data_IF_363254010470
#
_entry.id   IF_363254010470
#
_cell.length_a   1.000
_cell.length_b   1.000
_cell.length_c   1.000
_cell.angle_alpha   90.00
_cell.angle_beta   90.00
_cell.angle_gamma   90.00
#
_symmetry.space_group_name_H-M   'P 1'
#
loop_
_entity.id
_entity.type
_entity.pdbx_description
1 polymer ?
#
# COMPACT_ATOMS: atom_id res chain seq x y z
N UNK A 1 29.97 -31.87 34.89
CA UNK A 1 28.73 -30.95 35.43
C UNK A 1 30.17 -30.37 36.76
N UNK A 2 29.97 -28.65 36.27
CA UNK A 2 30.76 -27.53 36.85
C UNK A 2 32.04 -27.73 37.10
N UNK A 3 32.52 -26.28 37.22
CA UNK A 3 32.89 -24.71 36.66
C UNK A 3 33.34 -24.31 35.97
N UNK A 4 33.70 -23.59 34.81
CA UNK A 4 34.35 -22.53 34.34
C UNK A 4 33.89 -21.44 34.42
N UNK A 5 35.16 -20.42 35.23
CA UNK A 5 35.23 -18.64 35.12
C UNK A 5 36.18 -18.54 36.07
N UNK A 6 36.90 -17.78 36.23
CA UNK A 6 37.35 -16.81 35.19
C UNK A 6 39.11 -16.72 35.83
N UNK A 7 40.04 -16.51 34.98
CA UNK A 7 40.97 -15.72 35.10
C UNK A 7 41.56 -14.73 35.18
N UNK A 8 41.70 -13.56 36.11
CA UNK A 8 42.06 -12.12 35.81
C UNK A 8 43.81 -11.78 35.08
N UNK A 9 43.53 -11.01 34.24
CA UNK A 9 44.81 -10.10 33.54
C UNK A 9 44.39 -8.48 32.94
N UNK A 10 44.75 -8.19 33.89
CA UNK A 10 45.78 -6.85 34.32
C UNK A 10 46.60 -6.01 32.85
N UNK A 11 46.01 -4.78 32.89
CA UNK A 11 46.72 -3.93 32.31
C UNK A 11 46.00 -2.83 31.89
N UNK A 12 45.72 -1.88 32.38
CA UNK A 12 45.27 -0.03 31.41
C UNK A 12 45.49 0.90 32.29
N UNK A 13 46.96 0.96 32.09
CA UNK A 13 47.21 2.78 33.13
C UNK A 13 48.26 3.42 31.84
N UNK A 14 47.79 3.99 30.97
CA UNK A 14 48.20 5.18 30.21
C UNK A 14 47.77 6.46 30.41
N UNK A 15 48.26 7.62 31.60
CA UNK A 15 47.30 8.76 31.45
C UNK A 15 48.51 9.81 31.01
N UNK A 16 48.08 10.57 30.25
CA UNK A 16 48.42 11.92 29.46
C UNK A 16 46.94 12.79 29.37
N UNK A 17 47.20 13.40 29.98
CA UNK A 17 46.48 14.75 29.97
C UNK A 17 47.61 16.33 29.60
N UNK A 18 46.88 16.84 28.28
CA UNK A 18 47.24 18.33 28.10
C UNK A 18 46.43 18.77 27.69
N UNK A 19 45.87 19.89 28.61
CA UNK A 19 44.66 21.04 28.29
C UNK A 19 45.44 21.74 26.91
N UNK A 20 44.12 22.07 26.38
CA UNK A 20 44.64 23.36 25.25
C UNK A 20 43.00 23.93 25.42
N UNK A 21 43.12 24.93 26.17
CA UNK A 21 42.13 25.92 26.40
C UNK A 21 41.77 26.65 25.11
N UNK A 22 40.94 26.95 24.14
CA UNK A 22 40.76 27.75 22.95
C UNK A 22 39.52 28.06 22.42
N UNK A 23 38.69 29.24 23.53
CA UNK A 23 37.25 29.16 22.69
C UNK A 23 36.59 30.04 21.29
N UNK A 24 35.93 29.24 20.53
CA UNK A 24 35.12 30.57 20.17
C UNK A 24 35.04 31.10 19.02
N UNK A 25 34.95 31.09 18.03
CA UNK A 25 33.80 31.76 17.27
C UNK A 25 33.50 31.02 15.67
N UNK A 26 32.20 30.51 15.98
CA UNK A 26 31.09 30.93 14.73
C UNK A 26 31.41 31.11 13.47
N UNK A 27 31.09 29.79 12.92
CA UNK A 27 30.64 30.56 11.47
C UNK A 27 30.00 28.65 10.73
N UNK A 28 29.04 29.24 10.95
CA UNK A 28 27.63 27.88 10.76
C UNK A 28 27.77 28.21 9.14
N UNK A 29 28.04 27.23 8.26
CA UNK A 29 27.93 27.65 6.78
C UNK A 29 27.57 26.40 5.77
N UNK A 30 27.02 25.55 6.58
CA UNK A 30 26.38 24.34 5.28
C UNK A 30 25.38 25.38 4.71
N UNK A 31 25.68 25.64 3.40
CA UNK A 31 24.29 25.66 2.86
C UNK A 31 23.64 24.56 2.49
N UNK A 32 22.45 24.65 3.43
CA UNK A 32 21.47 23.17 2.60
C UNK A 32 20.83 23.97 2.17
N UNK A 33 20.88 23.75 0.40
CA UNK A 33 20.43 23.47 -0.88
C UNK A 33 19.08 23.19 -0.77
N UNK A 34 17.74 24.42 -0.86
CA UNK A 34 16.71 23.46 -0.48
C UNK A 34 16.30 22.88 -1.75
N UNK A 35 16.84 20.98 -1.33
CA UNK A 35 15.62 20.29 -1.97
C UNK A 35 14.40 20.60 -2.17
N UNK A 36 13.92 21.22 -3.31
CA UNK A 36 12.51 21.55 -3.30
C UNK A 36 11.94 19.93 -3.85
N UNK A 37 12.11 19.25 -3.04
CA UNK A 37 11.15 17.70 -3.57
C UNK A 37 9.69 18.93 -2.92
N UNK A 38 8.88 18.26 -4.03
CA UNK A 38 7.37 18.76 -3.64
C UNK A 38 6.66 17.42 -2.86
N UNK A 39 7.76 17.19 -1.55
CA UNK A 39 7.51 16.08 -0.56
C UNK A 39 5.85 16.04 -0.42
N UNK A 40 4.88 15.63 -0.61
CA UNK A 40 3.55 15.62 -0.62
C UNK A 40 3.77 15.05 1.33
N UNK A 41 3.09 16.21 1.97
CA UNK A 41 3.41 16.15 3.09
C UNK A 41 2.14 15.24 4.11
N UNK A 42 2.89 14.24 4.13
CA UNK A 42 1.41 13.49 4.85
C UNK A 42 1.19 13.40 6.29
N UNK A 43 1.80 14.52 6.91
CA UNK A 43 1.43 15.35 8.34
C UNK A 43 0.53 16.02 7.55
N UNK A 44 0.61 16.75 7.05
CA UNK A 44 -0.88 17.68 6.53
C UNK A 44 -2.02 17.09 5.86
N UNK A 45 -2.04 15.89 5.26
CA UNK A 45 -3.20 15.21 5.21
C UNK A 45 -3.47 14.86 6.62
N UNK A 46 -2.70 13.71 7.41
CA UNK A 46 -3.22 13.22 8.17
C UNK A 46 -3.52 14.36 9.49
N UNK A 47 -3.69 15.65 9.38
CA UNK A 47 -4.60 16.74 10.31
C UNK A 47 -5.75 16.49 9.66
N UNK A 48 -6.32 16.43 8.29
CA UNK A 48 -7.63 16.22 7.94
C UNK A 48 -8.53 15.10 8.57
N UNK A 49 -7.91 14.00 8.87
CA UNK A 49 -8.40 13.17 10.11
C UNK A 49 -9.25 13.33 10.55
N UNK A 50 -9.25 14.88 11.53
CA UNK A 50 -9.96 15.12 12.03
C UNK A 50 -11.17 15.97 11.91
N UNK A 51 -11.32 15.98 10.84
CA UNK A 51 -12.27 16.99 9.78
C UNK A 51 -13.50 16.74 10.53
N UNK A 52 -14.43 17.55 10.57
CA UNK A 52 -15.57 17.51 10.85
C UNK A 52 -16.75 16.15 9.92
N UNK A 53 -15.84 16.92 8.61
CA UNK A 53 -16.95 16.68 7.38
C UNK A 53 -15.98 14.90 7.45
N UNK A 54 -17.07 14.02 6.82
CA UNK A 54 -16.68 12.35 6.65
C UNK A 54 -15.81 12.48 5.44
N UNK A 55 -16.43 13.48 4.44
CA UNK A 55 -15.40 13.43 2.89
C UNK A 55 -13.94 13.40 3.03
N UNK A 56 -13.87 14.75 3.87
CA UNK A 56 -12.47 15.01 4.12
C UNK A 56 -11.55 13.83 5.07
N UNK A 57 -12.00 13.48 5.64
CA UNK A 57 -11.65 12.07 6.31
C UNK A 57 -11.10 11.20 5.60
N UNK A 58 -12.31 10.49 4.99
CA UNK A 58 -12.22 9.54 3.37
C UNK A 58 -11.04 10.25 2.41
N UNK A 59 -11.29 11.16 2.29
CA UNK A 59 -10.22 11.25 0.81
C UNK A 59 -8.92 11.52 2.04
N UNK A 60 -8.71 11.66 2.67
CA UNK A 60 -7.23 11.89 3.71
C UNK A 60 -6.60 10.34 3.97
N UNK A 61 -7.63 9.52 4.31
CA UNK A 61 -7.71 8.16 4.86
C UNK A 61 -6.99 7.63 3.44
N UNK A 62 -7.51 7.88 2.34
CA UNK A 62 -7.05 7.33 0.72
C UNK A 62 -5.91 7.91 0.50
N UNK A 63 -5.58 9.08 0.60
CA UNK A 63 -4.40 9.74 0.47
C UNK A 63 -3.22 8.91 0.85
N UNK A 64 -3.25 8.98 2.33
CA UNK A 64 -2.13 8.05 2.91
C UNK A 64 -1.93 6.77 2.37
N UNK A 65 -3.45 6.02 1.97
CA UNK A 65 -3.12 4.83 1.30
C UNK A 65 -2.36 4.67 0.16
N UNK A 66 -2.33 5.79 -0.53
CA UNK A 66 -1.81 5.82 -1.56
C UNK A 66 -0.20 6.47 -1.42
N UNK A 67 -0.16 6.72 -0.64
CA UNK A 67 1.58 7.02 0.01
C UNK A 67 1.78 6.34 0.62
N UNK A 68 1.33 5.36 1.15
CA UNK A 68 1.96 4.22 2.09
C UNK A 68 2.50 5.20 2.94
N UNK A 69 2.13 6.03 3.84
CA UNK A 69 2.67 6.60 5.06
C UNK A 69 2.45 6.24 6.09
N UNK A 70 3.49 5.32 6.24
CA UNK A 70 4.04 4.37 7.84
C UNK A 70 4.08 5.28 8.69
N UNK A 71 4.64 6.00 8.85
CA UNK A 71 4.92 7.29 9.41
C UNK A 71 3.77 7.64 10.23
N UNK A 72 2.79 7.54 9.63
CA UNK A 72 1.39 8.06 10.15
C UNK A 72 0.80 7.10 10.71
N UNK A 73 1.03 5.35 10.63
CA UNK A 73 0.08 4.45 10.77
C UNK A 73 -0.02 4.34 12.06
N UNK A 74 0.38 4.83 13.34
CA UNK A 74 0.04 5.13 14.71
C UNK A 74 -1.34 6.05 14.61
N UNK A 75 -1.80 7.30 14.31
CA UNK A 75 -2.49 8.15 13.95
C UNK A 75 -3.60 7.58 12.99
N UNK A 76 -3.03 7.05 12.26
CA UNK A 76 -4.88 6.39 11.66
C UNK A 76 -5.23 5.41 12.74
N UNK A 77 -4.32 4.30 13.24
CA UNK A 77 -5.01 3.14 13.88
C UNK A 77 -5.80 3.99 14.70
N UNK A 78 -5.22 5.09 15.49
CA UNK A 78 -6.05 5.64 16.40
C UNK A 78 -7.35 6.34 15.98
N UNK A 79 -7.33 6.65 15.02
CA UNK A 79 -8.83 7.22 14.21
C UNK A 79 -9.30 6.43 14.31
N UNK A 80 -8.90 5.06 13.02
CA UNK A 80 -9.69 4.39 13.10
C UNK A 80 -10.52 3.85 14.13
N UNK A 81 -9.90 3.70 15.13
CA UNK A 81 -10.78 3.24 16.57
C UNK A 81 -12.13 3.49 16.90
N UNK A 82 -11.90 4.93 17.03
CA UNK A 82 -13.26 6.22 17.03
C UNK A 82 -14.05 6.76 15.75
N UNK A 83 -13.78 6.29 14.57
CA UNK A 83 -14.39 6.42 13.44
C UNK A 83 -15.76 5.84 13.40
N UNK A 84 -17.07 6.37 13.44
CA UNK A 84 -18.46 5.92 13.30
C UNK A 84 -18.94 5.91 12.02
N UNK A 85 -18.74 6.91 10.94
CA UNK A 85 -18.95 6.21 9.42
C UNK A 85 -18.40 5.29 9.18
N UNK A 86 -19.00 4.81 8.43
CA UNK A 86 -18.75 3.50 8.17
C UNK A 86 -17.61 3.26 7.08
N UNK A 87 -17.39 4.35 6.08
CA UNK A 87 -17.02 4.57 4.97
C UNK A 87 -15.75 5.12 4.97
N UNK A 88 -15.91 6.02 6.00
CA UNK A 88 -14.27 6.43 6.26
C UNK A 88 -13.86 5.36 7.27
N UNK A 89 -14.05 4.35 7.78
CA UNK A 89 -13.62 3.44 8.28
C UNK A 89 -12.63 2.46 7.39
N UNK A 90 -13.88 1.98 6.45
CA UNK A 90 -13.33 1.30 5.57
C UNK A 90 -12.06 1.81 4.66
N UNK A 91 -11.96 3.23 4.46
CA UNK A 91 -10.71 4.10 3.54
C UNK A 91 -9.94 3.95 4.86
N UNK A 92 -10.00 4.17 6.09
CA UNK A 92 -9.12 3.91 7.32
C UNK A 92 -8.53 2.06 7.37
N UNK A 93 -8.93 1.17 7.14
CA UNK A 93 -8.61 0.20 6.82
C UNK A 93 -7.90 -0.09 5.49
N UNK A 94 -8.29 0.20 4.65
CA UNK A 94 -7.37 0.29 3.86
C UNK A 94 -6.03 1.52 3.91
N UNK A 95 -6.18 2.28 4.44
CA UNK A 95 -4.52 3.11 4.59
C UNK A 95 -3.87 2.06 5.64
N UNK A 96 -4.45 1.44 5.89
CA UNK A 96 -3.50 0.39 7.59
C UNK A 96 -3.68 -0.25 6.44
N UNK A 97 -4.25 -1.49 5.71
CA UNK A 97 -3.61 -2.58 5.02
C UNK A 97 -2.14 -1.98 4.19
N UNK A 98 -2.05 -0.59 3.57
CA UNK A 98 -1.64 -0.22 2.66
C UNK A 98 0.23 -0.10 3.25
N UNK A 99 0.21 0.01 4.69
CA UNK A 99 1.02 1.03 5.67
C UNK A 99 1.96 -0.37 6.15
N UNK A 100 0.93 -1.74 5.61
CA UNK A 100 1.85 -2.83 6.44
C UNK A 100 0.88 -3.67 7.44
N UNK A 101 -0.10 -3.15 7.78
CA UNK A 101 -1.57 -3.76 8.72
C UNK A 101 -1.85 -4.72 7.34
N UNK A 102 -1.55 -5.91 7.89
CA UNK A 102 -2.31 -6.91 6.80
C UNK A 102 -3.15 -7.79 7.04
N UNK A 103 -3.24 -7.97 8.76
CA UNK A 103 -4.79 -8.23 9.31
C UNK A 103 -5.93 -7.30 8.53
N UNK A 104 -5.94 -6.22 8.48
CA UNK A 104 -7.05 -5.13 7.78
C UNK A 104 -7.77 -5.45 6.75
N UNK A 105 -6.77 -6.23 5.73
CA UNK A 105 -7.51 -7.00 4.33
C UNK A 105 -8.85 -7.63 4.78
N UNK A 106 -8.48 -8.34 6.20
CA UNK A 106 -10.27 -9.30 6.08
C UNK A 106 -11.37 -8.81 6.47
N UNK A 107 -11.58 -7.26 6.77
CA UNK A 107 -12.24 -6.45 7.21
C UNK A 107 -12.76 -5.80 5.82
N UNK A 108 -11.52 -5.39 4.78
CA UNK A 108 -11.70 -5.04 3.05
C UNK A 108 -12.63 -6.42 2.48
N UNK A 109 -11.98 -7.74 2.70
CA UNK A 109 -12.75 -8.62 2.10
C UNK A 109 -14.26 -8.62 2.65
N UNK A 110 -14.12 -8.67 4.03
CA UNK A 110 -15.40 -8.76 4.61
C UNK A 110 -16.75 -7.40 4.06
N UNK A 111 -16.00 -6.34 3.85
CA UNK A 111 -16.94 -5.49 3.68
C UNK A 111 -17.74 -5.71 2.31
N UNK A 112 -16.88 -6.61 1.37
CA UNK A 112 -17.67 -7.12 -0.16
C UNK A 112 -19.28 -7.58 0.18
N UNK A 113 -19.68 -8.29 1.61
CA UNK A 113 -21.26 -8.58 1.70
C UNK A 113 -21.84 -7.22 1.94
N UNK A 114 -21.33 -5.87 2.28
CA UNK A 114 -21.36 -4.78 2.98
C UNK A 114 -22.51 -3.69 2.04
N UNK A 115 -23.30 -3.48 2.25
CA UNK A 115 -23.81 -2.11 1.94
C UNK A 115 -22.45 -0.74 0.90
N UNK A 116 -21.56 -0.94 1.56
CA UNK A 116 -19.94 -0.39 1.18
C UNK A 116 -18.80 -1.39 -0.20
N UNK A 117 -19.69 -2.72 -0.56
CA UNK A 117 -19.30 -3.58 -1.71
C UNK A 117 -18.54 -2.63 -2.74
N UNK A 118 -18.85 -1.79 -3.55
CA UNK A 118 -18.65 -1.31 -4.17
C UNK A 118 -17.06 -0.72 -4.08
N UNK A 119 -17.31 0.08 -2.71
CA UNK A 119 -15.55 0.92 -2.35
C UNK A 119 -14.86 -0.42 -1.49
N UNK A 120 -15.08 -1.34 -1.28
CA UNK A 120 -14.58 -2.25 -0.77
C UNK A 120 -13.09 -3.18 -2.22
N UNK A 121 -14.01 -3.57 -2.91
CA UNK A 121 -14.13 -3.84 -4.09
C UNK A 121 -12.97 -2.75 -5.00
N UNK A 122 -13.26 -1.46 -5.42
CA UNK A 122 -12.66 -0.52 -5.52
C UNK A 122 -11.04 -0.40 -4.94
N UNK A 123 -11.27 -0.60 -3.49
CA UNK A 123 -9.80 -0.44 -2.82
C UNK A 123 -9.24 -2.35 -3.17
N UNK A 124 -9.85 -3.23 -3.48
CA UNK A 124 -9.14 -4.57 -3.37
C UNK A 124 -8.31 -4.11 -5.12
N UNK A 125 -9.46 -3.62 -6.10
CA UNK A 125 -8.66 -3.61 -7.35
C UNK A 125 -7.52 -2.85 -7.23
N UNK A 126 -7.26 -1.65 -6.48
CA UNK A 126 -6.26 -1.34 -6.32
C UNK A 126 -4.93 -2.35 -5.87
N UNK A 127 -4.53 -3.47 -5.46
CA UNK A 127 -3.81 -4.32 -5.16
C UNK A 127 -2.81 -4.66 -6.45
N UNK A 128 -1.65 -4.44 -6.17
CA UNK A 128 -0.29 -4.65 -7.30
C UNK A 128 -0.71 -6.17 -7.57
N UNK A 129 -1.00 -6.91 -6.44
CA UNK A 129 -1.17 -8.34 -7.12
C UNK A 129 -2.29 -9.13 -6.52
N UNK A 130 -2.97 -10.11 -7.04
CA UNK A 130 -4.56 -10.41 -6.46
C UNK A 130 -3.62 -11.53 -5.37
N UNK A 131 -2.50 -12.33 -5.01
CA UNK A 131 -2.31 -12.79 -4.29
C UNK A 131 -2.29 -13.20 -2.69
N UNK A 132 -2.64 -12.10 -1.88
CA UNK A 132 -3.12 -11.31 -0.51
C UNK A 132 -4.67 -12.15 -0.63
N UNK A 133 -4.99 -12.26 -1.92
CA UNK A 133 -6.77 -12.27 -2.05
C UNK A 133 -6.85 -14.19 -1.87
N UNK A 134 -6.02 -14.73 -2.16
CA UNK A 134 -5.88 -16.17 -2.39
C UNK A 134 -6.66 -17.00 -1.05
N UNK A 135 -6.18 -16.50 -0.01
CA UNK A 135 -6.58 -17.23 1.37
C UNK A 135 -8.19 -17.24 1.53
N UNK A 136 -8.76 -16.29 1.29
CA UNK A 136 -10.29 -15.84 1.03
C UNK A 136 -11.71 -16.78 -0.02
N UNK A 137 -10.67 -16.99 -0.86
CA UNK A 137 -11.24 -18.11 -1.93
C UNK A 137 -12.16 -19.27 -1.61
N UNK A 138 -12.69 -20.25 -0.17
CA UNK A 138 -13.11 -20.75 1.04
C UNK A 138 -13.05 -20.16 2.14
N UNK A 139 -12.83 -19.20 2.40
CA UNK A 139 -12.96 -18.44 4.16
C UNK A 139 -14.13 -17.60 4.03
N UNK A 140 -14.50 -17.61 3.15
CA UNK A 140 -15.50 -16.63 3.09
C UNK A 140 -17.17 -16.84 2.92
N UNK A 141 -18.25 -16.37 2.93
CA UNK A 141 -19.73 -16.63 2.87
C UNK A 141 -19.62 -16.47 1.18
N UNK A 142 -20.76 -17.25 0.67
CA UNK A 142 -21.18 -17.06 -0.97
C UNK A 142 -21.28 -15.48 -1.92
N UNK A 143 -21.72 -14.74 -0.61
CA UNK A 143 -22.12 -13.39 -1.67
C UNK A 143 -21.13 -12.60 -1.48
N UNK A 144 -20.30 -12.95 -0.72
CA UNK A 144 -18.18 -12.11 -0.53
C UNK A 144 -17.80 -13.41 -1.40
N UNK A 145 -17.77 -14.55 -1.68
CA UNK A 145 -17.27 -14.93 -2.58
C UNK A 145 -17.20 -14.51 -3.96
N UNK A 146 -18.76 -14.24 -4.38
CA UNK A 146 -19.23 -14.31 -5.90
C UNK A 146 -18.44 -12.74 -5.90
N UNK A 147 -18.68 -11.49 -5.34
CA UNK A 147 -17.85 -10.19 -5.50
C UNK A 147 -16.33 -10.21 -5.45
N UNK A 148 -15.52 -11.38 -4.78
CA UNK A 148 -14.28 -11.25 -4.41
C UNK A 148 -13.77 -12.06 -6.06
N UNK A 149 -14.71 -12.39 -6.39
CA UNK A 149 -14.41 -13.21 -7.84
C UNK A 149 -14.23 -12.01 -8.93
N UNK A 150 -15.43 -11.34 -8.82
CA UNK A 150 -15.25 -9.99 -9.43
C UNK A 150 -14.17 -9.20 -9.63
N UNK A 151 -13.78 -8.81 -8.31
CA UNK A 151 -12.30 -8.55 -7.82
C UNK A 151 -11.22 -8.90 -8.64
N UNK A 152 -11.38 -10.58 -8.57
CA UNK A 152 -10.27 -11.11 -9.31
C UNK A 152 -10.41 -11.51 -11.02
N UNK A 153 -11.59 -10.55 -11.43
CA UNK A 153 -11.64 -10.78 -13.16
C UNK A 153 -10.46 -9.35 -13.22
N UNK A 154 -10.81 -8.19 -12.31
CA UNK A 154 -10.18 -6.90 -12.70
C UNK A 154 -8.64 -6.85 -12.94
N UNK A 155 -8.13 -7.69 -11.26
CA UNK A 155 -6.63 -7.95 -11.19
C UNK A 155 -5.45 -8.78 -10.82
N UNK A 156 -6.26 -10.24 -11.37
CA UNK A 156 -6.16 -11.30 -11.91
C UNK A 156 -5.08 -11.76 -12.68
N UNK A 157 -4.29 -12.64 -13.07
CA UNK A 157 -3.56 -12.98 -13.74
C UNK A 157 -3.42 -14.61 -13.81
N UNK A 158 -2.50 -14.73 -14.39
CA UNK A 158 -2.44 -16.79 -14.99
C UNK A 158 -2.93 -17.48 -13.83
N UNK A 159 -1.85 -16.98 -12.56
CA UNK A 159 -1.82 -18.10 -11.53
C UNK A 159 -3.54 -17.68 -11.24
N UNK A 160 -4.07 -16.60 -11.32
CA UNK A 160 -5.82 -16.47 -10.68
C UNK A 160 -6.64 -17.35 -11.78
N UNK A 161 -6.68 -17.67 -13.06
CA UNK A 161 -6.97 -18.77 -13.50
C UNK A 161 -7.08 -20.10 -12.92
N UNK A 162 -5.95 -20.54 -12.76
CA UNK A 162 -5.53 -21.87 -12.25
C UNK A 162 -6.37 -22.15 -10.61
N UNK A 163 -6.03 -21.07 -9.35
CA UNK A 163 -6.92 -20.76 -8.36
C UNK A 163 -8.29 -21.03 -8.52
N UNK A 164 -9.14 -20.08 -9.58
CA UNK A 164 -10.59 -19.94 -9.63
C UNK A 164 -10.93 -21.19 -10.13
N UNK A 165 -10.34 -22.05 -11.32
CA UNK A 165 -10.63 -23.07 -12.12
C UNK A 165 -11.88 -24.24 -11.82
N UNK A 166 -11.51 -24.06 -10.14
CA UNK A 166 -12.48 -25.42 -9.41
C UNK A 166 -13.71 -24.74 -9.40
N UNK A 167 -13.96 -23.29 -9.30
CA UNK A 167 -15.52 -22.40 -9.14
C UNK A 167 -16.04 -22.36 -10.31
N UNK A 168 -15.80 -22.63 -11.65
CA UNK A 168 -16.30 -22.74 -12.35
C UNK A 168 -17.69 -23.90 -12.76
N UNK A 169 -17.30 -24.62 -11.96
CA UNK A 169 -18.42 -25.53 -12.27
C UNK A 169 -19.10 -26.31 -10.81
N UNK A 170 -18.81 -25.09 -9.93
CA UNK A 170 -19.75 -24.64 -8.40
C UNK A 170 -21.06 -25.23 -8.98
N UNK A 171 -21.42 -25.78 -7.84
CA UNK A 171 -23.02 -25.95 -7.53
C UNK A 171 -23.68 -24.74 -7.30
N UNK A 172 -23.38 -23.78 -6.22
CA UNK A 172 -23.70 -22.60 -6.52
C UNK A 172 -23.57 -21.61 -8.17
N UNK A 173 -24.82 -22.04 -8.90
CA UNK A 173 -24.23 -20.93 -10.42
C UNK A 173 -24.38 -19.52 -10.34
N UNK A 174 -24.24 -18.63 -8.93
CA UNK A 174 -24.00 -17.48 -9.13
C UNK A 174 -21.89 -17.44 -8.77
N UNK A 175 -21.82 -18.43 -8.31
CA UNK A 175 -20.46 -18.82 -7.96
C UNK A 175 -19.75 -19.25 -9.16
N UNK A 176 -20.53 -20.07 -9.99
CA UNK A 176 -20.12 -20.82 -11.15
C UNK A 176 -19.97 -19.39 -12.36
N UNK A 177 -21.31 -18.91 -12.49
CA UNK A 177 -21.21 -17.46 -13.50
C UNK A 177 -20.08 -16.31 -12.84
N UNK A 178 -19.39 -16.31 -11.51
CA UNK A 178 -18.91 -14.65 -11.57
C UNK A 178 -17.29 -15.58 -11.86
N UNK A 179 -17.10 -16.89 -11.22
CA UNK A 179 -15.97 -17.40 -11.86
C UNK A 179 -15.94 -17.72 -13.69
N UNK A 180 -16.39 -17.88 -14.09
CA UNK A 180 -16.33 -17.87 -15.63
C UNK A 180 -15.96 -16.33 -16.06
N UNK A 181 -16.97 -15.64 -15.26
CA UNK A 181 -16.88 -14.49 -15.70
C UNK A 181 -15.40 -13.38 -15.39
N UNK A 182 -15.27 -14.15 -13.93
CA UNK A 182 -13.95 -13.45 -13.85
C UNK A 182 -12.43 -14.24 -14.58
N UNK A 183 -12.53 -15.96 -15.25
CA UNK A 183 -11.57 -16.43 -16.18
C UNK A 183 -11.58 -15.48 -17.68
N UNK A 184 -12.64 -15.47 -18.15
CA UNK A 184 -12.98 -14.59 -19.81
C UNK A 184 -12.44 -13.07 -19.36
N UNK A 185 -12.36 -12.50 -18.52
CA UNK A 185 -12.01 -10.59 -17.75
C UNK A 185 -10.34 -11.27 -18.13
N UNK A 186 -9.87 -11.80 -17.29
CA UNK A 186 -8.30 -11.85 -16.98
C UNK A 186 -8.07 -12.79 -18.36
N UNK A 187 -8.43 -13.58 -18.99
CA UNK A 187 -8.24 -13.79 -20.39
C UNK A 187 -7.80 -12.87 -21.48
N UNK A 188 -8.93 -11.80 -21.55
CA UNK A 188 -9.12 -10.99 -22.28
C UNK A 188 -7.68 -9.94 -22.28
N UNK A 189 -7.86 -9.41 -20.96
CA UNK A 189 -6.94 -8.91 -20.83
C UNK A 189 -5.49 -9.35 -20.43
N UNK A 190 -5.45 -10.76 -20.60
CA UNK A 190 -3.82 -11.21 -20.88
C UNK A 190 -3.35 -11.45 -22.41
N UNK A 191 -4.64 -11.42 -23.37
CA UNK A 191 -4.70 -11.43 -24.90
C UNK A 191 -4.42 -10.10 -25.80
N UNK A 192 -4.55 -9.12 -24.46
CA UNK A 192 -4.46 -7.60 -25.10
C UNK A 192 -3.08 -7.48 -25.15
N UNK A 193 -2.30 -7.03 -26.10
CA UNK A 193 -1.17 -6.57 -26.05
C UNK A 193 -0.82 -5.51 -25.12
N UNK A 194 -0.19 -5.39 -24.57
CA UNK A 194 0.48 -4.33 -23.71
C UNK A 194 0.66 -2.95 -24.32
N UNK A 195 -0.38 -2.32 -25.15
CA UNK A 195 0.00 -1.06 -25.80
C UNK A 195 0.86 -0.09 -24.88
N UNK A 196 2.15 -0.41 -25.49
CA UNK A 196 3.37 0.87 -25.38
C UNK A 196 2.85 2.00 -26.49
N UNK A 197 2.86 3.07 -25.93
CA UNK A 197 2.72 4.55 -25.97
C UNK A 197 4.06 4.46 -27.29
N UNK A 198 3.70 5.02 -28.33
CA UNK A 198 4.14 5.51 -29.26
C UNK A 198 5.36 6.47 -28.42
N UNK A 199 6.50 6.11 -28.35
CA UNK A 199 7.62 7.10 -28.42
C UNK A 199 7.47 8.31 -29.66
N UNK A 200 7.05 9.29 -29.39
CA UNK A 200 7.00 10.22 -30.54
C UNK A 200 8.49 10.97 -30.84
N UNK A 201 9.18 10.36 -31.92
CA UNK A 201 10.03 10.57 -32.28
C UNK A 201 10.54 11.80 -32.71
N UNK A 202 11.37 12.50 -31.53
CA UNK A 202 11.47 14.31 -31.77
C UNK A 202 12.01 14.56 -32.81
N UNK A 203 11.48 14.89 -34.10
CA UNK A 203 12.02 15.65 -35.41
C UNK A 203 12.90 16.57 -35.18
N UNK A 204 14.19 16.37 -34.70
CA UNK A 204 15.22 17.37 -34.74
C UNK A 204 15.19 18.14 -35.62
N UNK A 205 14.69 19.53 -36.15
CA UNK A 205 15.01 20.00 -37.52
C UNK A 205 16.58 20.24 -37.55
N UNK A 206 16.67 19.92 -38.79
CA UNK A 206 18.35 20.29 -39.52
C UNK A 206 18.00 21.42 -40.09
N UNK A 207 19.39 22.58 -39.66
CA UNK A 207 18.96 23.77 -39.74
C UNK A 207 20.28 23.94 -40.91
N UNK A 208 19.92 24.31 -42.38
CA UNK A 208 20.86 24.20 -43.33
C UNK A 208 21.60 25.85 -43.37
N UNK A 209 22.66 25.83 -43.61
CA UNK A 209 23.62 27.17 -43.18
C UNK A 209 23.55 27.93 -44.68
N UNK A 210 23.26 29.33 -44.61
CA UNK A 210 23.12 30.06 -46.08
C UNK A 210 24.66 29.99 -46.48
N UNK A 211 24.35 31.01 -47.59
CA UNK A 211 25.36 30.79 -48.56
C UNK A 211 26.38 31.83 -49.13
#
# INVERSE_FOLDING_TARGET
MHYIKATLFIFALMICAACFSGKVCAQNSQEEVPSSESTVDSSAIAKKLSSPDPLERERAAEELARLAAVDQMKLVAGYRLQERDSRVRLALDWALYRMGRNETLFRLVHDLDSSRHEQAAGYLAQLDTPDPLYIFLSQVNFKTQERLLEVFGKIGDAQTLERIRPLINSLDEKIARAAQSASAEITRRLAEPHQELPTRARTTGVTSPPN
#
